data_IF_579576092463
#
_entry.id   IF_579576092463
#
_cell.length_a   1.000
_cell.length_b   1.000
_cell.length_c   1.000
_cell.angle_alpha   90.00
_cell.angle_beta   90.00
_cell.angle_gamma   90.00
#
_symmetry.space_group_name_H-M   'P 1'
#
loop_
_entity.id
_entity.type
_entity.pdbx_description
1 polymer ?
#
# COMPACT_ATOMS: atom_id res chain seq x y z
N UNK A 1 11.45 1.60 -12.02
CA UNK A 1 10.22 1.71 -12.72
C UNK A 1 10.33 3.24 -12.72
N UNK A 2 9.38 3.84 -13.59
CA UNK A 2 9.06 5.03 -14.41
C UNK A 2 8.06 5.87 -13.27
N UNK A 3 8.46 6.60 -12.59
CA UNK A 3 7.40 7.74 -11.59
C UNK A 3 5.60 7.71 -12.42
N UNK A 4 5.46 7.88 -13.75
CA UNK A 4 4.83 8.22 -14.16
C UNK A 4 3.37 6.85 -13.68
N UNK A 5 4.66 6.05 -14.40
CA UNK A 5 3.52 4.68 -14.14
C UNK A 5 2.92 4.28 -13.33
N UNK A 6 3.86 4.44 -12.01
CA UNK A 6 3.36 4.06 -10.69
C UNK A 6 2.41 4.82 -10.12
N UNK A 7 2.21 5.98 -10.29
CA UNK A 7 1.37 7.37 -10.22
C UNK A 7 -0.06 6.69 -10.47
N UNK A 8 0.09 6.46 -11.90
CA UNK A 8 -1.05 5.96 -12.36
C UNK A 8 -1.56 4.53 -11.96
N UNK A 9 -0.37 3.52 -11.42
CA UNK A 9 -1.07 2.40 -10.87
C UNK A 9 -2.09 2.67 -9.30
N UNK A 10 -1.46 3.38 -9.08
CA UNK A 10 -1.54 4.20 -7.89
C UNK A 10 -3.13 4.90 -7.69
N UNK A 11 -3.58 5.71 -8.49
CA UNK A 11 -4.24 6.14 -8.67
C UNK A 11 -5.71 5.14 -8.87
N UNK A 12 -5.24 4.29 -9.95
CA UNK A 12 -6.43 3.19 -10.42
C UNK A 12 -6.47 2.21 -9.11
N UNK A 13 -5.72 2.00 -8.24
CA UNK A 13 -6.21 0.93 -7.08
C UNK A 13 -6.67 1.91 -6.06
N UNK A 14 -6.39 3.31 -5.99
CA UNK A 14 -7.40 4.13 -5.12
C UNK A 14 -8.70 4.37 -5.46
N UNK A 15 -8.58 4.63 -6.84
CA UNK A 15 -10.25 4.61 -7.36
C UNK A 15 -11.08 3.48 -7.68
N UNK A 16 -10.80 2.43 -7.03
CA UNK A 16 -11.47 0.75 -6.66
C UNK A 16 -11.98 1.19 -5.47
N UNK A 17 -11.50 1.89 -4.32
CA UNK A 17 -12.12 2.11 -3.31
C UNK A 17 -13.08 3.39 -2.75
N UNK A 18 -13.21 3.93 -3.99
CA UNK A 18 -14.70 5.05 -3.67
C UNK A 18 -16.13 3.84 -4.03
N UNK A 19 -16.06 3.19 -4.74
CA UNK A 19 -17.19 2.69 -5.12
C UNK A 19 -17.59 1.94 -4.19
N UNK A 20 -19.20 1.68 -4.05
CA UNK A 20 -20.17 0.72 -3.45
C UNK A 20 -19.93 -0.99 -3.16
N UNK A 21 -19.51 -0.86 -4.13
CA UNK A 21 -18.81 -2.70 -5.11
C UNK A 21 -17.04 -2.57 -4.81
N UNK A 22 -17.15 -3.52 -4.40
CA UNK A 22 -15.00 -3.46 -4.84
C UNK A 22 -14.83 -3.90 -6.03
N UNK A 23 -14.51 -3.07 -6.90
CA UNK A 23 -14.06 -3.22 -8.37
C UNK A 23 -12.71 -3.95 -8.75
N UNK A 24 -13.10 -4.79 -9.50
CA UNK A 24 -11.42 -5.65 -9.43
C UNK A 24 -10.21 -4.75 -10.53
N UNK A 25 -9.46 -4.30 -9.83
CA UNK A 25 -8.38 -3.50 -10.94
C UNK A 25 -7.32 -4.07 -11.64
N UNK A 26 -7.75 -3.71 -13.25
CA UNK A 26 -6.83 -4.89 -14.01
C UNK A 26 -5.25 -4.79 -14.35
N UNK A 27 -4.70 -4.88 -13.44
CA UNK A 27 -3.20 -4.55 -13.79
C UNK A 27 -3.11 -6.28 -14.69
N UNK A 28 -1.56 -5.35 -15.69
CA UNK A 28 -0.95 -6.08 -16.67
C UNK A 28 0.05 -6.76 -15.52
N UNK A 29 0.17 -8.03 -16.60
CA UNK A 29 1.35 -9.12 -15.87
C UNK A 29 2.79 -8.27 -15.89
N UNK A 30 3.33 -7.15 -16.72
CA UNK A 30 4.06 -6.62 -16.68
C UNK A 30 4.03 -5.59 -15.82
N UNK A 31 3.32 -4.79 -15.10
CA UNK A 31 3.54 -3.81 -14.16
C UNK A 31 3.53 -4.62 -13.27
N UNK A 32 2.64 -5.56 -12.75
CA UNK A 32 2.63 -6.41 -12.07
C UNK A 32 4.20 -7.34 -11.61
N UNK A 33 4.70 -7.38 -12.20
CA UNK A 33 6.15 -7.96 -12.10
C UNK A 33 6.97 -7.03 -11.78
N UNK A 34 7.42 -5.79 -12.81
CA UNK A 34 8.01 -4.57 -12.22
C UNK A 34 7.85 -3.98 -10.65
N UNK A 35 6.31 -4.18 -10.34
CA UNK A 35 6.16 -3.51 -8.85
C UNK A 35 6.92 -4.35 -7.65
N UNK A 36 6.74 -6.38 -8.09
CA UNK A 36 7.45 -7.28 -7.34
C UNK A 36 9.00 -6.65 -7.32
N UNK A 37 9.47 -6.52 -8.52
CA UNK A 37 10.89 -6.56 -8.88
C UNK A 37 11.70 -5.23 -8.26
N UNK A 38 10.90 -4.03 -8.71
CA UNK A 38 11.23 -2.83 -7.62
C UNK A 38 11.38 -2.83 -6.19
N UNK A 39 10.15 -3.57 -5.72
CA UNK A 39 9.59 -3.61 -4.12
C UNK A 39 10.86 -4.03 -3.54
N UNK A 40 10.92 -5.75 -4.54
CA UNK A 40 12.27 -6.64 -3.79
C UNK A 40 13.16 -5.69 -3.20
N UNK A 41 13.68 -4.83 -4.02
CA UNK A 41 15.32 -3.99 -4.59
C UNK A 41 15.17 -3.43 -3.50
N UNK A 42 13.94 -2.74 -3.32
CA UNK A 42 14.02 -1.70 -1.67
C UNK A 42 13.90 -2.50 -0.65
N UNK A 43 13.00 -3.35 -0.45
CA UNK A 43 13.49 -4.26 0.76
C UNK A 43 14.82 -4.92 0.74
N UNK A 44 15.82 -5.24 0.09
CA UNK A 44 17.11 -5.60 -0.21
C UNK A 44 18.45 -4.96 0.61
N UNK A 45 17.59 -3.30 0.39
CA UNK A 45 18.87 -2.14 0.35
C UNK A 45 18.34 -1.87 1.91
N UNK A 46 17.28 -2.04 2.68
CA UNK A 46 16.64 -2.01 3.74
C UNK A 46 17.23 -2.69 4.99
N UNK A 47 17.59 -2.40 5.94
CA UNK A 47 18.30 -3.43 6.60
C UNK A 47 16.95 -3.92 7.86
N UNK A 48 17.30 -5.55 7.57
CA UNK A 48 16.23 -6.80 8.24
C UNK A 48 15.51 -6.04 9.62
N UNK A 49 16.64 -4.99 10.07
CA UNK A 49 15.42 -4.55 11.40
C UNK A 49 15.74 -3.64 11.08
N UNK A 50 14.04 -2.28 10.96
CA UNK A 50 13.84 -1.51 10.79
C UNK A 50 13.78 -0.46 11.91
N UNK A 51 14.83 0.53 11.94
CA UNK A 51 15.16 1.53 12.94
C UNK A 51 13.51 2.73 12.40
N UNK A 52 12.87 3.00 13.56
CA UNK A 52 11.47 3.59 12.74
C UNK A 52 11.41 4.51 14.04
N UNK A 53 11.12 5.77 13.63
CA UNK A 53 10.96 7.08 14.41
C UNK A 53 9.54 7.57 14.23
N UNK A 54 9.13 7.98 15.15
CA UNK A 54 7.80 8.60 15.75
C UNK A 54 7.29 9.70 14.93
N UNK A 55 6.09 10.10 14.12
CA UNK A 55 5.10 9.23 14.65
C UNK A 55 4.79 8.26 13.51
N UNK A 56 4.66 7.26 13.87
CA UNK A 56 4.06 5.60 12.57
C UNK A 56 2.87 5.20 13.09
N UNK A 57 2.42 4.92 12.13
CA UNK A 57 1.28 3.61 12.22
C UNK A 57 1.60 2.48 11.76
N UNK A 58 1.13 1.73 12.88
CA UNK A 58 1.99 0.20 12.60
C UNK A 58 -0.20 -0.48 12.61
N UNK A 59 -0.13 -1.33 11.36
CA UNK A 59 -1.22 -1.89 11.26
C UNK A 59 -0.79 -3.13 11.19
N UNK A 60 -1.04 -4.26 11.82
CA UNK A 60 -1.73 -5.50 12.20
C UNK A 60 -1.31 -6.45 10.75
N UNK A 61 -1.64 -7.81 10.82
CA UNK A 61 -2.46 -8.53 9.62
C UNK A 61 -3.04 -7.95 9.11
N UNK A 62 -2.99 -8.60 7.69
CA UNK A 62 -4.40 -8.04 6.34
C UNK A 62 -5.39 -9.10 6.22
N UNK A 63 -6.34 -8.75 7.73
CA UNK A 63 -7.11 -9.41 7.49
C UNK A 63 -8.44 -8.24 7.17
N UNK A 64 -9.64 -8.76 6.40
CA UNK A 64 -10.90 -7.44 6.75
C UNK A 64 -11.10 -6.66 7.35
N UNK A 65 -10.59 -6.21 8.72
CA UNK A 65 -9.83 -5.30 9.49
C UNK A 65 -9.60 -4.07 9.20
N UNK A 66 -8.52 -4.25 8.01
CA UNK A 66 -7.82 -3.16 7.59
C UNK A 66 -8.23 -1.87 6.97
N UNK A 67 -9.17 -2.78 6.03
CA UNK A 67 -9.98 -1.36 5.11
C UNK A 67 -11.30 -0.80 6.14
N UNK A 68 -11.63 -1.09 7.51
CA UNK A 68 -12.35 -0.60 8.37
C UNK A 68 -11.08 0.43 8.89
N UNK A 69 -10.20 0.15 9.09
CA UNK A 69 -9.05 1.22 9.85
C UNK A 69 -8.87 2.25 9.23
N UNK A 70 -8.54 1.97 7.31
CA UNK A 70 -8.25 2.81 6.53
C UNK A 70 -9.70 4.05 6.18
N UNK A 71 -11.17 3.28 6.52
CA UNK A 71 -12.31 4.13 6.24
C UNK A 71 -12.51 4.83 8.06
N UNK A 72 -11.59 4.39 9.35
CA UNK A 72 -11.31 5.20 10.30
C UNK A 72 -10.26 5.63 10.37
N UNK A 73 -10.17 5.88 9.53
CA UNK A 73 -8.55 7.20 9.97
C UNK A 73 -9.02 8.35 9.41
N UNK A 74 -9.86 9.05 10.01
CA UNK A 74 -9.87 9.90 10.07
C UNK A 74 -9.56 10.50 11.93
N UNK A 75 -9.67 9.72 11.98
CA UNK A 75 -9.58 9.66 13.96
C UNK A 75 -8.95 8.23 14.43
N UNK A 76 -7.58 8.16 14.40
CA UNK A 76 -7.27 7.17 15.35
C UNK A 76 -5.73 7.35 15.61
N UNK A 77 -4.73 7.62 15.55
CA UNK A 77 -3.49 7.78 16.45
C UNK A 77 -3.43 6.77 17.18
N UNK A 78 -3.20 5.52 16.73
CA UNK A 78 -2.20 4.66 17.85
C UNK A 78 -1.03 5.37 18.10
N UNK A 79 -1.14 5.42 19.66
CA UNK A 79 0.49 5.52 19.95
C UNK A 79 0.89 4.63 20.64
N UNK A 80 2.21 4.17 19.91
CA UNK A 80 3.11 2.80 21.00
C UNK A 80 3.26 3.63 21.94
#
# INVERSE_FOLDING_TARGET
MDDSVLDDIIKRLLSAKNGRTTKQVQLTETEIRQLCSTSKEIFLSQPNLLELEAPIKICGIYQRLLLLYFEREGKTSFYV
#
